data_IF_179243029415
#
_entry.id   IF_179243029415
#
_cell.length_a   1.000
_cell.length_b   1.000
_cell.length_c   1.000
_cell.angle_alpha   90.00
_cell.angle_beta   90.00
_cell.angle_gamma   90.00
#
_symmetry.space_group_name_H-M   'P 1'
#
loop_
_entity.id
_entity.type
_entity.pdbx_description
1 polymer ?
#
# COMPACT_ATOMS: atom_id res chain seq x y z
N UNK A 1 16.10 6.80 -4.10
CA UNK A 1 15.04 5.70 -4.08
C UNK A 1 15.04 5.11 -5.51
N UNK A 2 15.33 3.88 -4.94
CA UNK A 2 15.07 2.74 -6.28
C UNK A 2 13.83 2.13 -6.91
N UNK A 3 13.67 2.70 -8.16
CA UNK A 3 12.92 2.04 -9.08
C UNK A 3 13.22 0.90 -10.26
N UNK A 4 13.08 -0.29 -9.77
CA UNK A 4 12.84 -1.50 -10.79
C UNK A 4 11.22 -1.22 -11.66
N UNK A 5 11.72 -1.62 -12.88
CA UNK A 5 10.12 -1.66 -14.26
C UNK A 5 10.63 -2.87 -14.84
N UNK A 6 8.93 -3.84 -14.43
CA UNK A 6 9.58 -5.14 -14.97
C UNK A 6 7.89 -5.61 -15.90
N UNK A 7 7.86 -5.67 -17.52
CA UNK A 7 6.62 -5.36 -17.65
C UNK A 7 5.18 -5.01 -16.70
N UNK A 8 4.64 -5.41 -15.90
CA UNK A 8 3.36 -4.76 -15.47
C UNK A 8 3.96 -4.83 -13.61
N UNK A 9 5.37 -4.63 -13.18
CA UNK A 9 5.27 -4.56 -11.85
C UNK A 9 6.61 -3.42 -11.68
N UNK A 10 6.21 -2.47 -10.93
CA UNK A 10 6.99 -1.31 -10.28
C UNK A 10 7.52 -1.86 -8.92
N UNK A 11 9.27 -2.25 -8.64
CA UNK A 11 9.10 -2.46 -7.64
C UNK A 11 10.06 -0.90 -7.14
N UNK A 12 9.35 -0.55 -5.72
CA UNK A 12 9.59 0.59 -4.67
C UNK A 12 10.34 0.44 -4.09
N UNK A 13 11.86 0.44 -3.63
CA UNK A 13 12.76 0.60 -2.80
C UNK A 13 12.70 1.83 -1.99
N UNK A 14 12.42 2.20 -0.50
CA UNK A 14 12.31 3.71 -0.11
C UNK A 14 13.81 3.76 0.63
N UNK A 15 14.27 5.09 0.38
CA UNK A 15 15.38 5.64 1.08
C UNK A 15 15.47 5.52 2.65
N UNK A 16 16.23 4.01 3.26
CA UNK A 16 16.57 4.94 4.48
C UNK A 16 17.53 5.84 5.05
N UNK A 17 17.35 6.09 6.08
CA UNK A 17 18.63 7.34 6.35
C UNK A 17 20.04 6.26 6.55
N UNK A 18 19.16 5.22 7.48
CA UNK A 18 19.75 4.32 8.56
C UNK A 18 19.46 3.07 7.85
N UNK A 19 19.81 2.44 7.20
CA UNK A 19 19.26 1.45 6.39
C UNK A 19 19.48 -0.07 6.88
N UNK A 20 20.51 -0.32 7.90
CA UNK A 20 20.69 -1.49 9.16
C UNK A 20 20.07 -1.59 10.18
N UNK A 21 18.75 -0.60 10.19
CA UNK A 21 18.17 -0.76 11.61
C UNK A 21 16.72 -0.28 11.41
N UNK A 22 16.55 0.94 9.91
CA UNK A 22 14.71 1.05 9.67
C UNK A 22 14.54 -0.45 8.65
N UNK A 23 13.06 -0.73 8.64
CA UNK A 23 12.26 -1.89 8.24
C UNK A 23 11.20 -1.49 7.23
N UNK A 24 10.57 -1.67 6.55
CA UNK A 24 8.85 -1.43 6.10
C UNK A 24 7.98 -2.67 6.33
N UNK A 25 7.40 -2.28 7.73
CA UNK A 25 6.58 -3.40 8.58
C UNK A 25 5.44 -3.42 8.33
N UNK A 26 4.85 -2.34 7.48
CA UNK A 26 3.39 -2.31 6.54
C UNK A 26 3.46 -3.21 5.58
N UNK A 27 1.88 -3.61 5.80
CA UNK A 27 1.25 -4.59 5.10
C UNK A 27 0.10 -3.92 4.35
N UNK A 28 0.04 -3.11 3.42
CA UNK A 28 -1.05 -3.05 2.73
C UNK A 28 -0.85 -3.42 1.25
N UNK A 29 -2.62 -3.32 0.97
CA UNK A 29 -2.76 -3.87 -0.51
C UNK A 29 -3.87 -2.19 -0.86
N UNK A 30 -3.81 -1.89 -2.29
CA UNK A 30 -4.69 -1.01 -2.62
C UNK A 30 -5.18 -1.84 -3.59
N UNK A 31 -6.22 -2.56 -4.20
CA UNK A 31 -6.95 -3.22 -5.20
C UNK A 31 -7.88 -2.16 -5.66
N UNK A 32 -7.65 -2.11 -7.05
CA UNK A 32 -8.66 -1.44 -7.98
C UNK A 32 -9.35 -1.99 -8.95
N UNK A 33 -10.56 -1.71 -8.73
CA UNK A 33 -11.45 -2.41 -9.86
C UNK A 33 -11.92 -1.47 -10.75
N UNK A 34 -12.61 -1.70 -11.67
CA UNK A 34 -13.81 -0.76 -12.88
C UNK A 34 -14.28 0.14 -11.73
N UNK A 35 -15.21 0.00 -10.68
CA UNK A 35 -15.92 1.27 -9.73
C UNK A 35 -15.99 1.29 -8.48
N UNK A 36 -14.64 0.40 -8.03
CA UNK A 36 -14.35 0.15 -6.36
C UNK A 36 -12.55 0.08 -6.12
N UNK A 37 -12.11 0.71 -4.89
CA UNK A 37 -11.21 0.39 -4.66
C UNK A 37 -11.10 -0.41 -3.31
N UNK A 38 -11.01 -1.39 -3.15
CA UNK A 38 -10.52 -2.30 -1.91
C UNK A 38 -8.93 -1.96 -1.17
N UNK A 39 -9.33 -1.53 -0.20
CA UNK A 39 -8.03 -1.13 0.87
C UNK A 39 -8.09 -2.00 2.10
N UNK A 40 -7.13 -2.90 1.77
CA UNK A 40 -6.34 -3.80 3.15
C UNK A 40 -5.42 -3.66 3.98
N UNK A 41 -5.35 -4.24 4.73
CA UNK A 41 -4.40 -3.80 5.75
C UNK A 41 -4.46 -5.21 6.21
N UNK A 42 -3.49 -6.30 6.47
CA UNK A 42 -3.18 -7.38 6.80
C UNK A 42 -2.26 -7.45 7.84
N UNK A 43 -1.23 -8.63 8.49
CA UNK A 43 -0.77 -8.98 9.43
C UNK A 43 0.41 -10.01 8.84
N UNK A 44 0.15 -10.96 8.14
CA UNK A 44 0.94 -11.63 7.26
C UNK A 44 1.79 -11.25 6.11
N UNK A 45 2.74 -11.29 5.77
CA UNK A 45 3.59 -11.36 4.65
C UNK A 45 3.22 -11.84 3.45
N UNK A 46 3.55 -11.31 2.49
CA UNK A 46 2.95 -12.40 1.32
C UNK A 46 4.31 -13.55 0.86
N UNK A 47 4.14 -14.32 1.68
CA UNK A 47 4.86 -15.64 1.59
C UNK A 47 4.17 -16.75 1.98
N UNK A 48 3.79 -17.73 1.78
CA UNK A 48 2.94 -18.83 1.91
C UNK A 48 2.96 -19.65 3.46
N UNK A 49 4.30 -19.56 4.22
CA UNK A 49 3.63 -20.25 5.36
C UNK A 49 3.39 -19.11 5.90
N UNK A 50 3.35 -17.57 5.95
CA UNK A 50 2.31 -17.09 7.12
C UNK A 50 0.76 -16.79 6.98
N UNK A 51 0.30 -17.84 5.92
CA UNK A 51 -0.71 -18.12 5.50
C UNK A 51 -1.37 -19.12 5.84
N UNK A 52 -0.58 -20.12 5.83
CA UNK A 52 -1.18 -21.72 6.11
C UNK A 52 -0.99 -21.79 7.42
N UNK A 53 0.06 -21.95 8.59
CA UNK A 53 0.40 -22.43 9.78
C UNK A 53 0.23 -21.16 10.75
N UNK A 54 0.01 -20.02 10.33
CA UNK A 54 -0.25 -18.91 11.52
C UNK A 54 -1.19 -18.21 11.74
N UNK A 55 -1.90 -17.56 12.37
CA UNK A 55 -3.05 -17.26 12.75
C UNK A 55 -2.62 -15.13 12.34
N UNK A 56 -3.42 -14.61 11.35
CA UNK A 56 -3.53 -13.27 10.87
C UNK A 56 -4.87 -12.63 10.86
N UNK A 57 -4.60 -11.78 11.22
CA UNK A 57 -5.75 -10.78 10.81
C UNK A 57 -5.49 -9.93 9.15
N UNK A 58 -6.54 -9.70 8.99
CA UNK A 58 -7.07 -9.13 7.71
C UNK A 58 -8.19 -7.81 7.50
N UNK A 59 -7.67 -6.83 7.58
CA UNK A 59 -8.88 -6.10 7.60
C UNK A 59 -9.47 -5.25 6.14
N UNK A 60 -10.32 -5.48 5.86
CA UNK A 60 -10.91 -4.88 4.60
C UNK A 60 -12.08 -3.98 4.60
N UNK A 61 -12.22 -3.08 3.42
CA UNK A 61 -12.57 -1.88 3.17
C UNK A 61 -13.01 -1.61 2.10
N UNK A 62 -14.01 -1.86 1.65
CA UNK A 62 -14.00 -1.35 0.11
C UNK A 62 -14.74 0.12 -0.16
N UNK A 63 -14.31 0.87 -1.32
CA UNK A 63 -14.50 2.33 -0.93
C UNK A 63 -14.99 2.81 -3.00
N UNK A 64 -16.01 3.36 -2.65
CA UNK A 64 -16.62 3.79 -4.53
C UNK A 64 -15.60 4.52 -5.10
N UNK A 65 -15.54 4.37 -6.21
CA UNK A 65 -14.76 4.76 -7.14
C UNK A 65 -15.68 5.73 -7.81
N UNK A 66 -16.18 6.84 -8.40
CA UNK A 66 -17.07 7.14 -8.55
C UNK A 66 -15.71 9.04 -9.72
N UNK A 67 -15.19 8.47 -10.71
CA UNK A 67 -14.29 9.42 -11.31
C UNK A 67 -14.87 10.26 -11.77
N UNK A 68 -16.46 11.08 -11.46
CA UNK A 68 -17.31 12.08 -11.99
C UNK A 68 -16.67 13.02 -10.40
N UNK A 69 -17.22 12.13 -9.40
CA UNK A 69 -17.16 12.95 -8.23
C UNK A 69 -16.03 12.94 -7.03
N UNK A 70 -15.61 14.21 -7.05
CA UNK A 70 -14.68 14.63 -6.30
C UNK A 70 -14.92 14.59 -4.79
N UNK A 71 -14.24 14.01 -3.68
CA UNK A 71 -14.32 14.03 -2.24
C UNK A 71 -13.47 14.94 -1.67
N UNK A 72 -13.98 15.71 -0.90
CA UNK A 72 -12.75 16.22 0.12
C UNK A 72 -12.33 15.32 0.87
N UNK A 73 -10.80 15.82 0.76
CA UNK A 73 -9.67 14.87 1.85
C UNK A 73 -10.27 14.97 3.14
N UNK A 74 -10.92 13.57 4.02
CA UNK A 74 -10.84 13.12 4.97
C UNK A 74 -9.85 13.19 5.98
N UNK A 75 -9.48 13.16 7.33
CA UNK A 75 -8.15 13.04 8.16
C UNK A 75 -7.63 11.60 7.58
N UNK A 76 -8.36 10.38 7.36
CA UNK A 76 -7.66 9.24 6.72
C UNK A 76 -6.81 9.47 5.51
N UNK A 77 -7.54 9.33 4.53
CA UNK A 77 -7.27 10.08 2.94
C UNK A 77 -5.88 10.94 3.03
N UNK A 78 -5.81 11.88 3.97
CA UNK A 78 -4.65 12.74 4.33
C UNK A 78 -3.42 11.85 4.98
N UNK A 79 -3.78 11.19 5.91
CA UNK A 79 -2.72 10.65 6.32
C UNK A 79 -2.12 9.02 5.47
N UNK A 80 -3.16 8.67 4.72
CA UNK A 80 -2.56 7.58 3.79
C UNK A 80 -1.27 8.48 3.05
N UNK A 81 -2.05 9.41 2.36
CA UNK A 81 -0.73 10.01 1.41
C UNK A 81 0.24 10.76 1.91
N UNK A 82 0.16 11.12 2.76
CA UNK A 82 1.53 11.34 3.90
C UNK A 82 2.25 9.87 3.98
N UNK A 83 1.71 8.89 4.84
CA UNK A 83 2.60 7.74 4.63
C UNK A 83 3.22 6.82 2.92
N UNK A 84 2.51 7.56 2.18
CA UNK A 84 2.69 7.00 0.85
C UNK A 84 4.21 7.70 0.15
N UNK A 85 4.03 9.59 0.80
CA UNK A 85 4.89 10.37 0.20
C UNK A 85 6.42 9.82 1.43
N UNK A 86 5.97 9.68 2.40
CA UNK A 86 7.13 9.09 3.54
C UNK A 86 7.94 7.56 3.15
N UNK A 87 7.17 6.91 2.59
CA UNK A 87 7.47 5.73 1.57
C UNK A 87 8.57 5.67 0.52
N UNK A 88 8.88 7.03 -0.24
CA UNK A 88 9.30 7.82 -1.35
C UNK A 88 8.11 6.69 -2.56
N UNK A 89 7.12 6.61 -2.34
CA UNK A 89 6.07 6.22 -3.42
C UNK A 89 5.81 6.97 -4.71
N UNK A 90 6.30 6.75 -6.08
CA UNK A 90 6.30 8.19 -7.07
C UNK A 90 4.61 8.56 -7.68
N UNK A 91 4.75 9.50 -7.73
CA UNK A 91 3.41 9.95 -7.64
C UNK A 91 2.57 9.60 -9.09
N UNK A 92 3.63 9.42 -10.22
CA UNK A 92 3.13 8.87 -11.32
C UNK A 92 2.89 7.80 -12.14
N UNK A 93 2.82 6.31 -10.85
CA UNK A 93 2.83 5.11 -11.22
C UNK A 93 1.43 4.57 -11.85
#
# INVERSE_FOLDING_TARGET
MTIQRSDNIVCVQPEFPKPHVQIVHSRLLLLFYTHSMRFVVCTGNLVEGDWTIMHNCVYVWDFPMDNTQVFPANEFSLALAYSFLDLSIPVDV
#
